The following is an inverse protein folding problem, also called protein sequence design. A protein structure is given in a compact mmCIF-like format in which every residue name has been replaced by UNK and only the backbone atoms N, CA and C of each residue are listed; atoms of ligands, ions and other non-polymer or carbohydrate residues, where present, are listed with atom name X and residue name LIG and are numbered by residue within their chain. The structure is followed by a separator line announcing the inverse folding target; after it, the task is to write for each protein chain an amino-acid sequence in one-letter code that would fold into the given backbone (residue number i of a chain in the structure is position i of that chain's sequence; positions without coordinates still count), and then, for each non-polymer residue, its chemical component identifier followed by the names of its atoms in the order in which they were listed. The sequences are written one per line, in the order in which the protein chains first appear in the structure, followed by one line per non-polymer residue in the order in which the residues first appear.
data_IF_099314842019
#
_entry.id   IF_099314842019
#
_cell.length_a   1.000
_cell.length_b   1.000
_cell.length_c   1.000
_cell.angle_alpha   90.00
_cell.angle_beta   90.00
_cell.angle_gamma   90.00
#
_symmetry.space_group_name_H-M   'P 1'
#
loop_
_entity.id
_entity.type
_entity.pdbx_description
1 polymer ?
#
# COMPACT_ATOMS: atom_id res chain seq x y z
N UNK A 1 3.22 -23.47 10.33
CA UNK A 1 3.40 -22.96 9.17
C UNK A 1 3.45 -21.91 8.97
N UNK A 2 4.48 -21.41 8.04
CA UNK A 2 4.18 -20.07 7.45
C UNK A 2 3.18 -19.73 6.79
N UNK A 3 2.25 -19.28 6.87
CA UNK A 3 1.48 -19.07 6.13
C UNK A 3 1.71 -17.90 4.76
N UNK A 4 0.93 -18.06 3.85
CA UNK A 4 1.46 -17.62 2.25
C UNK A 4 0.56 -16.65 2.45
N UNK A 5 1.27 -15.32 3.09
CA UNK A 5 1.02 -14.01 2.93
C UNK A 5 0.49 -13.56 1.95
N UNK A 6 0.80 -13.24 0.59
CA UNK A 6 0.79 -13.17 -0.88
C UNK A 6 1.58 -11.50 -0.60
N UNK A 7 2.74 -11.74 -0.11
CA UNK A 7 3.53 -10.30 0.10
C UNK A 7 3.35 -9.80 -1.27
N UNK A 8 3.61 -10.73 -2.50
CA UNK A 8 4.34 -9.85 -3.28
C UNK A 8 3.13 -9.31 -3.98
N UNK A 9 1.71 -8.89 -3.64
CA UNK A 9 0.67 -8.01 -4.08
C UNK A 9 1.09 -6.54 -3.92
N UNK A 10 2.07 -6.60 -2.64
CA UNK A 10 2.37 -5.33 -2.51
C UNK A 10 3.80 -4.67 -3.38
N UNK A 11 4.49 -5.40 -3.60
CA UNK A 11 5.77 -5.31 -4.32
C UNK A 11 5.03 -4.86 -5.73
N UNK A 12 4.11 -5.85 -5.65
CA UNK A 12 3.68 -5.68 -7.11
C UNK A 12 3.16 -4.17 -7.48
N UNK A 13 2.24 -3.77 -6.79
CA UNK A 13 1.72 -2.50 -6.53
C UNK A 13 2.44 -1.33 -6.40
N UNK A 14 3.37 -1.72 -5.56
CA UNK A 14 4.66 -0.45 -5.71
C UNK A 14 5.39 -0.30 -6.84
N UNK A 15 5.51 -1.51 -7.91
CA UNK A 15 6.32 -0.92 -9.05
C UNK A 15 6.60 0.04 -9.93
N UNK A 16 5.21 0.86 -9.78
CA UNK A 16 5.02 1.69 -10.73
C UNK A 16 4.80 3.52 -9.86
N UNK A 17 4.75 3.28 -8.69
CA UNK A 17 4.03 4.09 -7.76
C UNK A 17 5.18 4.75 -6.70
N UNK A 18 5.86 3.26 -6.49
CA UNK A 18 7.20 3.86 -5.28
C UNK A 18 7.49 5.17 -5.04
N UNK A 19 8.74 5.48 -6.82
CA UNK A 19 8.95 6.62 -6.77
C UNK A 19 8.70 7.69 -6.47
N UNK A 20 7.20 7.84 -7.28
CA UNK A 20 6.08 8.90 -6.92
C UNK A 20 5.52 8.85 -5.57
N UNK A 21 5.34 7.93 -4.66
CA UNK A 21 5.22 8.09 -3.43
C UNK A 21 6.42 8.70 -2.68
N UNK A 22 7.97 8.17 -2.71
CA UNK A 22 8.84 8.92 -2.20
C UNK A 22 9.04 10.13 -2.18
N UNK A 23 8.99 10.79 -3.83
CA UNK A 23 8.89 11.80 -4.08
C UNK A 23 7.89 12.89 -3.47
N UNK A 24 6.70 12.55 -3.27
CA UNK A 24 5.95 13.00 -2.41
C UNK A 24 6.08 13.39 -0.93
N UNK A 25 6.46 12.65 -0.39
CA UNK A 25 6.88 11.80 1.16
C UNK A 25 8.20 12.66 1.18
N UNK A 26 9.07 12.96 0.58
CA UNK A 26 9.86 14.09 0.33
C UNK A 26 9.60 15.61 0.56
N UNK A 27 8.93 15.74 -0.21
CA UNK A 27 8.27 16.72 -0.64
C UNK A 27 7.04 17.22 0.51
N UNK A 28 6.84 16.61 1.46
CA UNK A 28 6.37 16.40 2.56
C UNK A 28 4.18 16.57 2.24
N UNK A 29 4.20 16.39 1.26
CA UNK A 29 2.63 15.98 0.63
C UNK A 29 2.04 15.30 -0.20
N UNK A 30 1.29 14.66 0.26
CA UNK A 30 0.36 13.20 -0.76
C UNK A 30 -0.30 14.30 -1.39
N UNK A 31 0.31 13.35 -2.81
CA UNK A 31 -0.91 14.10 -4.16
C UNK A 31 -1.50 12.43 -5.25
N UNK A 32 -0.58 11.34 -5.02
CA UNK A 32 -1.70 10.15 -5.53
C UNK A 32 -1.71 9.21 -4.57
N UNK A 33 -2.40 8.16 -5.81
CA UNK A 33 -3.41 7.09 -4.74
C UNK A 33 -2.35 5.75 -4.56
N UNK A 34 -1.13 5.84 -3.14
CA UNK A 34 -0.36 4.90 -3.01
C UNK A 34 -0.30 4.46 -1.41
N UNK A 35 -1.26 4.94 -0.97
CA UNK A 35 -1.69 4.80 0.87
C UNK A 35 -1.41 3.28 1.13
N UNK A 36 -2.15 2.57 0.37
CA UNK A 36 -2.94 1.45 1.08
C UNK A 36 -1.41 -0.01 0.45
N UNK A 37 -0.84 0.10 -0.27
CA UNK A 37 0.39 -1.09 0.04
C UNK A 37 1.72 0.13 -0.14
N UNK A 38 1.61 1.15 0.63
CA UNK A 38 2.87 1.87 0.88
C UNK A 38 2.95 1.58 2.28
N UNK A 39 2.09 2.85 3.27
CA UNK A 39 1.84 2.16 4.57
C UNK A 39 0.46 0.99 5.05
N UNK A 40 0.36 0.36 4.24
CA UNK A 40 -1.21 -0.75 5.02
C UNK A 40 -1.41 -0.75 6.49
N UNK A 41 -2.50 -0.97 6.27
CA UNK A 41 -3.43 -1.08 7.40
C UNK A 41 -3.96 -2.16 8.02
N UNK A 42 -4.12 -2.28 9.18
CA UNK A 42 -4.75 -3.73 9.83
C UNK A 42 -6.10 -3.96 9.19
N UNK A 43 -6.77 -5.06 8.89
CA UNK A 43 -7.86 -5.59 8.50
C UNK A 43 -8.89 -4.96 9.00
N UNK A 44 -9.95 -4.85 8.71
CA UNK A 44 -11.08 -3.75 9.26
C UNK A 44 -11.44 -2.65 9.81
N UNK A 45 -10.34 -1.33 9.34
CA UNK A 45 -10.33 -0.77 9.85
C UNK A 45 -11.01 0.28 8.19
N UNK A 46 -10.78 -0.03 7.38
CA UNK A 46 -11.09 0.50 6.06
C UNK A 46 -12.34 -0.57 5.38
N UNK A 47 -13.01 0.12 4.57
CA UNK A 47 -14.28 -0.59 3.43
C UNK A 47 -14.26 -0.80 2.62
N UNK A 48 -13.25 -0.01 1.79
CA UNK A 48 -12.82 0.01 0.30
C UNK A 48 -12.32 -0.94 -0.09
N UNK A 49 -12.15 -1.12 -1.64
CA UNK A 49 -11.85 -2.22 -2.21
C UNK A 49 -10.18 -2.46 -1.82
N UNK A 50 -9.47 -1.38 -1.89
CA UNK A 50 -8.56 -1.40 -1.80
C UNK A 50 -7.72 -1.33 -0.61
N UNK A 51 -8.74 -1.09 0.15
CA UNK A 51 -8.97 -0.94 1.97
C UNK A 51 -8.12 -2.68 2.40
N UNK A 52 -9.62 -3.21 1.48
CA UNK A 52 -9.71 -4.98 1.69
C UNK A 52 -8.26 -5.34 1.61
N UNK A 53 -8.20 -5.29 0.34
CA UNK A 53 -6.95 -6.21 -1.17
C UNK A 53 -5.57 -6.27 0.11
N UNK A 54 -5.19 -4.46 0.30
CA UNK A 54 -3.82 -4.41 1.02
C UNK A 54 -3.74 -4.37 2.93
N UNK A 55 -4.67 -4.68 2.80
CA UNK A 55 -5.15 -4.88 4.48
C UNK A 55 -4.15 -6.06 4.86
N UNK A 56 -3.11 -5.78 6.42
CA UNK A 56 -2.82 -6.33 7.05
C UNK A 56 -3.70 -7.62 8.15
#
# INVERSE_FOLDING_TARGET
MAADFDLDRFVTAQATTYDTALAEIRRGAKRSHWMWYVFPQIAGLGTSDMARRYAI
#
